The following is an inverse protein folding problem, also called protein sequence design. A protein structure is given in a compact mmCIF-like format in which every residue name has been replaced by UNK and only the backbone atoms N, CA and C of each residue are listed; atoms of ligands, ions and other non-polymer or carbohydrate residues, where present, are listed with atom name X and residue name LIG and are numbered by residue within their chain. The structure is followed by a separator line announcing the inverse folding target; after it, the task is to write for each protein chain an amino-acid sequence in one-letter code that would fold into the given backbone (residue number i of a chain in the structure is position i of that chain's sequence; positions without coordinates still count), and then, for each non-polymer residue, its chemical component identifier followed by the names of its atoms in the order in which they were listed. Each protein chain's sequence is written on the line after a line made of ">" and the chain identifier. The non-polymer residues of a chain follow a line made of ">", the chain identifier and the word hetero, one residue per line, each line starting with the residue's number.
data_IF_282568465459
#
_entry.id   IF_282568465459
#
_cell.length_a   1.000
_cell.length_b   1.000
_cell.length_c   1.000
_cell.angle_alpha   90.00
_cell.angle_beta   90.00
_cell.angle_gamma   90.00
#
_symmetry.space_group_name_H-M   'P 1'
#
loop_
_entity.id
_entity.type
_entity.pdbx_description
1 polymer ?
#
# COMPACT_ATOMS: atom_id res chain seq x y z
N UNK A 1 12.73 -3.26 12.96
CA UNK A 1 12.35 -1.78 12.56
C UNK A 1 10.65 -2.26 12.33
N UNK A 2 9.55 -2.34 13.58
CA UNK A 2 7.99 -2.75 13.45
C UNK A 2 7.53 -3.67 12.56
N UNK A 3 8.04 -4.85 12.63
CA UNK A 3 7.36 -5.86 11.99
C UNK A 3 5.96 -6.18 12.34
N UNK A 4 5.54 -5.85 13.24
CA UNK A 4 4.53 -5.89 14.32
C UNK A 4 3.78 -5.32 13.34
N UNK A 5 3.86 -4.17 12.92
CA UNK A 5 2.98 -2.75 12.31
C UNK A 5 2.67 -3.27 11.25
N UNK A 6 3.68 -3.84 10.21
CA UNK A 6 3.65 -3.87 8.72
C UNK A 6 2.55 -5.66 9.26
N UNK A 7 2.60 -6.45 9.89
CA UNK A 7 2.00 -7.67 10.00
C UNK A 7 0.29 -7.23 10.31
N UNK A 8 0.00 -6.20 11.50
CA UNK A 8 -1.25 -5.94 11.68
C UNK A 8 -1.43 -5.16 10.12
N UNK A 9 -1.34 -3.92 9.66
CA UNK A 9 -1.91 -3.62 8.78
C UNK A 9 -2.10 -4.92 7.32
N UNK A 10 -1.52 -5.41 7.28
CA UNK A 10 -2.10 -7.05 6.16
C UNK A 10 -3.05 -7.42 6.65
N UNK A 11 -3.18 -8.01 8.15
CA UNK A 11 -3.93 -8.67 8.16
C UNK A 11 -5.57 -7.83 8.29
N UNK A 12 -5.44 -6.03 8.38
CA UNK A 12 -6.24 -5.64 7.99
C UNK A 12 -6.79 -5.56 6.66
N UNK A 13 -5.94 -5.38 5.56
CA UNK A 13 -6.30 -5.03 3.87
C UNK A 13 -6.27 -6.43 3.78
N UNK A 14 -5.29 -7.76 3.52
CA UNK A 14 -6.33 -9.05 3.32
C UNK A 14 -7.13 -9.64 4.22
N UNK A 15 -8.11 -9.33 3.65
CA UNK A 15 -9.65 -9.60 4.17
C UNK A 15 -9.57 -11.08 3.92
N UNK A 16 -9.47 -12.00 2.81
CA UNK A 16 -9.36 -13.20 2.98
C UNK A 16 -8.52 -13.84 3.11
N UNK A 17 -7.33 -13.72 3.80
CA UNK A 17 -5.89 -14.21 3.93
C UNK A 17 -5.53 -15.18 3.63
N UNK A 18 -5.58 -14.80 2.12
CA UNK A 18 -4.69 -15.58 1.00
C UNK A 18 -3.59 -15.00 0.79
N UNK A 19 -2.82 -14.70 1.76
CA UNK A 19 -1.34 -14.05 1.90
C UNK A 19 -0.97 -13.34 0.44
N UNK A 20 -1.82 -12.66 0.09
CA UNK A 20 -1.73 -11.31 -1.16
C UNK A 20 -2.53 -10.34 -0.74
N UNK A 21 -2.70 -8.88 -1.02
CA UNK A 21 -3.02 -7.89 -1.17
C UNK A 21 -3.63 -7.41 -2.67
N UNK A 22 -4.97 -7.59 -3.55
CA UNK A 22 -5.52 -7.25 -4.39
C UNK A 22 -5.70 -6.08 -4.43
N UNK A 23 -6.31 -5.53 -5.71
CA UNK A 23 -6.60 -4.25 -5.82
C UNK A 23 -8.05 -4.04 -5.24
N UNK A 24 -9.63 -4.93 -4.98
CA UNK A 24 -10.37 -4.69 -4.82
C UNK A 24 -10.18 -4.67 -3.06
N UNK A 25 -9.25 -5.19 -2.47
CA UNK A 25 -8.82 -5.40 -1.04
C UNK A 25 -8.40 -3.93 -0.66
N UNK A 26 -7.18 -3.47 -1.10
CA UNK A 26 -6.88 -2.47 -0.89
C UNK A 26 -8.08 -1.20 -1.07
N UNK A 27 -8.89 -1.65 -2.53
CA UNK A 27 -10.02 -0.40 -2.38
C UNK A 27 -11.28 -0.67 -1.21
N UNK A 28 -11.02 -1.57 -0.55
CA UNK A 28 -11.60 -1.72 0.52
C UNK A 28 -11.76 -1.02 1.93
N UNK A 29 -10.21 -1.45 2.17
CA UNK A 29 -9.18 -0.51 2.95
C UNK A 29 -9.65 1.04 2.95
N UNK A 30 -9.12 1.75 1.88
CA UNK A 30 -9.35 2.95 1.33
C UNK A 30 -10.52 3.39 1.78
N UNK A 31 -11.86 2.73 0.98
CA UNK A 31 -13.20 2.84 1.83
C UNK A 31 -13.66 2.92 3.34
N UNK A 32 -13.36 1.88 3.72
CA UNK A 32 -13.77 1.69 5.10
C UNK A 32 -12.66 2.97 6.38
N UNK A 33 -11.46 3.83 5.37
CA UNK A 33 -10.70 5.01 6.44
C UNK A 33 -10.96 5.95 5.53
N UNK A 34 -12.07 5.90 4.69
CA UNK A 34 -12.04 7.66 4.10
C UNK A 34 -11.03 7.94 3.15
N UNK A 35 -10.47 7.22 2.22
CA UNK A 35 -8.75 7.61 2.14
C UNK A 35 -9.91 7.74 0.37
N UNK A 36 -9.35 8.83 -0.67
CA UNK A 36 -9.75 8.89 -1.61
C UNK A 36 -9.36 7.67 -2.83
N UNK A 37 -10.67 6.93 -3.40
CA UNK A 37 -10.29 6.01 -4.35
C UNK A 37 -10.54 6.78 -5.82
N UNK A 38 -10.23 7.76 -5.77
CA UNK A 38 -10.51 8.36 -7.25
C UNK A 38 -9.39 8.09 -8.31
N UNK A 39 -8.16 7.26 -7.65
CA UNK A 39 -6.85 7.30 -7.82
C UNK A 39 -6.24 5.89 -7.49
N UNK A 40 -6.98 4.72 -7.15
CA UNK A 40 -6.99 3.31 -6.66
C UNK A 40 -5.93 2.77 -7.76
N UNK A 41 -6.20 2.83 -8.97
CA UNK A 41 -5.42 2.21 -9.65
C UNK A 41 -4.33 2.44 -10.01
N UNK A 42 -3.93 3.62 -9.56
CA UNK A 42 -2.58 4.29 -9.65
C UNK A 42 -2.05 3.84 -8.56
N UNK A 43 -2.64 4.37 -7.74
CA UNK A 43 -1.60 3.70 -6.24
C UNK A 43 -1.60 2.41 -6.35
N UNK A 44 -2.45 1.20 -6.56
CA UNK A 44 -1.75 0.10 -6.61
C UNK A 44 -0.32 -0.14 -7.64
N UNK A 45 -1.23 0.15 -8.64
CA UNK A 45 0.16 -0.18 -9.57
C UNK A 45 1.65 0.62 -8.82
N UNK A 46 1.72 1.65 -8.71
CA UNK A 46 2.77 2.02 -7.88
C UNK A 46 3.16 1.57 -6.85
N UNK A 47 2.51 0.73 -5.76
CA UNK A 47 2.56 0.03 -4.67
C UNK A 47 3.22 -1.46 -4.95
N UNK A 48 2.60 -2.12 -6.02
CA UNK A 48 3.00 -3.30 -6.65
C UNK A 48 4.42 -3.40 -7.33
N UNK A 49 5.43 -4.05 -6.66
CA UNK A 49 6.48 -3.89 -6.74
C UNK A 49 7.22 -4.74 -8.24
N UNK A 50 6.63 -5.63 -8.25
CA UNK A 50 6.40 -7.24 -9.21
C UNK A 50 6.34 -7.42 -10.09
N UNK A 51 5.33 -6.03 -10.40
CA UNK A 51 4.14 -6.49 -11.68
C UNK A 51 3.32 -7.54 -12.13
N UNK A 52 2.82 -8.21 -10.98
CA UNK A 52 2.11 -9.06 -10.76
C UNK A 52 0.75 -9.74 -10.35
N UNK A 53 0.18 -8.11 -10.84
CA UNK A 53 -1.21 -8.34 -9.74
C UNK A 53 -1.52 -8.09 -8.67
N UNK A 54 -0.59 -8.30 -7.50
CA UNK A 54 -0.48 -8.93 -6.39
C UNK A 54 0.51 -7.84 -5.43
N UNK A 55 0.26 -7.55 -4.32
CA UNK A 55 1.12 -6.68 -3.28
C UNK A 55 1.20 -7.97 -2.17
N UNK A 56 2.42 -9.19 -2.33
CA UNK A 56 2.75 -10.32 -1.30
C UNK A 56 3.42 -9.04 -0.31
N UNK A 57 3.56 -10.21 1.17
CA UNK A 57 3.99 -10.02 2.34
C UNK A 57 5.47 -9.08 2.44
N UNK A 58 5.92 -9.36 1.30
CA UNK A 58 7.53 -8.77 1.21
C UNK A 58 7.70 -7.51 0.86
N UNK A 59 6.88 -7.96 0.15
CA UNK A 59 6.83 -6.36 -1.04
C UNK A 59 5.95 -5.51 -0.14
N UNK A 60 4.50 -5.73 0.80
CA UNK A 60 4.11 -5.28 1.94
C UNK A 60 4.92 -4.06 2.56
N UNK A 61 5.93 -5.13 3.39
CA UNK A 61 7.16 -4.86 3.84
C UNK A 61 7.59 -3.71 3.62
N UNK A 62 8.47 -4.06 2.31
CA UNK A 62 9.10 -3.01 1.71
C UNK A 62 8.57 -1.49 1.39
N UNK A 63 7.01 -1.48 1.13
CA UNK A 63 6.01 -0.43 0.65
C UNK A 63 6.11 0.26 2.38
N UNK A 64 6.00 -0.21 3.33
CA UNK A 64 5.31 -0.01 4.81
C UNK A 64 7.05 0.95 5.01
N UNK A 65 7.98 0.01 5.22
CA UNK A 65 9.15 1.01 5.87
C UNK A 65 9.52 2.28 5.01
N UNK A 66 9.48 2.04 3.82
CA UNK A 66 9.21 3.61 2.76
C UNK A 66 8.15 4.42 3.20
N UNK A 67 6.82 4.09 3.38
CA UNK A 67 5.93 5.16 4.01
C UNK A 67 6.20 5.59 5.24
N UNK A 68 7.36 4.82 6.50
CA UNK A 68 7.45 5.56 7.60
C UNK A 68 8.49 6.12 7.49
N UNK A 69 9.59 5.65 6.90
CA UNK A 69 10.98 6.32 6.76
C UNK A 69 12.02 6.61 5.88
N UNK A 70 11.09 6.42 4.40
CA UNK A 70 11.81 7.12 3.24
C UNK A 70 11.89 8.56 3.47
N UNK A 71 13.25 9.03 2.90
CA UNK A 71 13.67 10.63 2.84
C UNK A 71 13.60 10.67 1.23
N UNK A 72 12.91 9.80 0.84
CA UNK A 72 13.05 9.74 -0.62
C UNK A 72 11.74 10.19 -0.78
N UNK A 73 11.28 11.49 -1.91
CA UNK A 73 10.23 11.43 -2.06
C UNK A 73 8.92 10.72 -2.95
N UNK A 74 10.43 10.10 -3.86
CA UNK A 74 9.57 9.77 -5.13
C UNK A 74 9.52 7.73 -4.42
N UNK A 75 9.67 7.67 -3.75
CA UNK A 75 9.55 5.99 -2.85
C UNK A 75 7.94 5.58 -3.28
N UNK A 76 7.79 4.60 -3.37
CA UNK A 76 6.68 3.76 -3.73
C UNK A 76 5.65 4.02 -2.54
N UNK A 77 6.25 3.69 -1.34
CA UNK A 77 5.73 4.06 -0.12
C UNK A 77 4.86 4.99 0.34
N UNK A 78 5.26 6.21 -0.55
CA UNK A 78 4.70 7.07 -0.57
C UNK A 78 3.15 7.76 -0.54
N UNK A 79 2.92 6.30 -1.49
CA UNK A 79 1.51 6.47 -1.99
C UNK A 79 0.50 5.20 -0.93
N UNK A 80 1.05 4.86 0.09
CA UNK A 80 0.11 4.14 1.11
C UNK A 80 -1.13 4.08 1.27
N UNK A 81 -0.98 5.53 1.74
CA UNK A 81 -2.44 6.76 1.85
C UNK A 81 -3.27 6.44 0.93
N UNK A 82 -2.98 6.36 -0.48
CA UNK A 82 -3.33 7.17 -1.84
C UNK A 82 -2.57 7.98 -1.98
N UNK A 83 -3.04 8.40 -3.44
CA UNK A 83 -2.31 9.76 -4.11
C UNK A 83 -1.39 10.45 -3.24
N UNK A 84 -0.11 10.49 -3.43
CA UNK A 84 1.65 11.25 -3.10
C UNK A 84 1.13 12.57 -3.41
N UNK A 85 1.23 14.17 -2.64
CA UNK A 85 0.87 15.06 -2.76
C UNK A 85 2.44 15.31 -3.61
N UNK A 86 3.01 14.87 -3.64
CA UNK A 86 4.22 14.77 -3.83
C UNK A 86 4.59 15.09 -5.73
N UNK A 87 3.58 14.29 -6.49
CA UNK A 87 3.33 14.72 -7.89
C UNK A 87 2.39 15.78 -7.82
N UNK A 88 1.57 16.88 -7.26
CA UNK A 88 1.32 17.89 -7.10
C UNK A 88 1.87 19.08 -7.20
N UNK A 89 3.64 19.18 -6.75
CA UNK A 89 4.68 19.99 -6.61
C UNK A 89 5.18 20.99 -8.06
#
# INVERSE_FOLDING_TARGET
>A
MDYDFSEAFIKLIDGNEDGKIVIDELRLFYQAYQIDTTHIEEAFETLELNLDSSIYKDEFKQIFEQFLYSEDVQAPGNWFLGVSLAKQL
#
